data_IF_800123958476
#
_entry.id   IF_800123958476
#
_cell.length_a   1.000
_cell.length_b   1.000
_cell.length_c   1.000
_cell.angle_alpha   90.00
_cell.angle_beta   90.00
_cell.angle_gamma   90.00
#
_symmetry.space_group_name_H-M   'P 1'
#
loop_
_entity.id
_entity.type
_entity.pdbx_description
1 polymer ?
#
# COMPACT_ATOMS: atom_id res chain seq x y z
N UNK A 1 12.25 -9.77 -12.46
CA UNK A 1 11.90 -10.51 -11.71
C UNK A 1 11.56 -9.72 -10.07
N UNK A 2 10.15 -9.93 -9.39
CA UNK A 2 9.84 -8.65 -8.76
C UNK A 2 9.82 -9.35 -7.34
N UNK A 3 10.35 -8.06 -6.76
CA UNK A 3 10.68 -8.93 -5.36
C UNK A 3 9.78 -8.07 -4.30
N UNK A 4 8.86 -9.14 -3.34
CA UNK A 4 8.29 -8.60 -2.43
C UNK A 4 8.25 -8.70 -1.33
N UNK A 5 8.64 -8.06 -0.55
CA UNK A 5 8.73 -7.82 1.38
C UNK A 5 7.88 -7.89 2.08
N UNK A 6 7.74 -8.85 2.66
CA UNK A 6 6.31 -9.10 3.82
C UNK A 6 6.89 -9.25 5.17
N UNK A 7 7.01 -7.89 5.92
CA UNK A 7 7.64 -8.14 7.50
C UNK A 7 6.14 -8.26 8.11
N UNK A 8 6.48 -9.24 9.00
CA UNK A 8 5.67 -9.61 10.16
C UNK A 8 6.27 -10.16 11.22
N UNK A 9 5.17 -9.87 12.13
CA UNK A 9 5.22 -9.74 13.51
C UNK A 9 5.08 -10.57 14.51
N UNK A 10 4.19 -11.97 13.36
CA UNK A 10 3.69 -13.11 13.54
C UNK A 10 2.29 -12.78 14.42
N UNK A 11 1.86 -11.58 13.95
CA UNK A 11 0.10 -11.30 14.09
C UNK A 11 -0.57 -11.76 13.46
N UNK A 12 -1.65 -12.01 13.60
CA UNK A 12 -2.79 -12.23 12.93
C UNK A 12 -3.24 -11.12 11.72
N UNK A 13 -3.14 -9.83 11.73
CA UNK A 13 -2.98 -8.57 10.83
C UNK A 13 -1.68 -8.70 10.33
N UNK A 14 -0.62 -9.62 10.66
CA UNK A 14 0.71 -9.38 9.34
C UNK A 14 0.61 -10.72 8.78
N UNK A 15 -0.24 -11.70 9.08
CA UNK A 15 -0.41 -13.10 8.80
C UNK A 15 -1.41 -12.71 7.81
N UNK A 16 -2.38 -12.24 8.07
CA UNK A 16 -3.25 -11.84 6.66
C UNK A 16 -2.54 -10.84 5.64
N UNK A 17 -1.82 -9.83 5.40
CA UNK A 17 -1.02 -9.10 5.25
C UNK A 17 -0.12 -10.47 4.07
N UNK A 18 0.20 -11.02 4.38
CA UNK A 18 1.35 -12.40 3.82
C UNK A 18 0.34 -12.96 3.27
N UNK A 19 -0.90 -13.74 3.53
CA UNK A 19 -2.03 -14.39 2.74
C UNK A 19 -2.42 -13.59 1.61
N UNK A 20 -2.68 -12.59 1.85
CA UNK A 20 -3.45 -11.38 1.34
C UNK A 20 -2.02 -11.30 -0.50
N UNK A 21 -0.95 -11.05 0.00
CA UNK A 21 0.13 -10.83 -1.03
C UNK A 21 0.13 -11.71 -1.94
N UNK A 22 0.63 -13.09 -1.27
CA UNK A 22 0.13 -14.41 -1.74
C UNK A 22 -0.10 -14.93 -2.44
N UNK A 23 -1.73 -14.18 -2.63
CA UNK A 23 -2.59 -14.92 -3.03
C UNK A 23 -2.47 -13.32 -4.69
N UNK A 24 -2.52 -12.05 -4.01
CA UNK A 24 -2.01 -11.30 -5.44
C UNK A 24 -0.91 -11.51 -6.03
N UNK A 25 -0.29 -12.72 -5.93
CA UNK A 25 0.95 -12.70 -7.20
C UNK A 25 0.79 -14.21 -7.41
N UNK A 26 -0.07 -14.85 -7.23
CA UNK A 26 -0.08 -16.63 -7.45
C UNK A 26 -0.76 -16.48 -9.08
N UNK A 27 -0.05 -17.43 -9.76
CA UNK A 27 0.49 -17.47 -11.00
C UNK A 27 1.03 -16.20 -11.92
N UNK A 28 1.38 -15.79 -10.74
CA UNK A 28 2.39 -14.64 -11.83
C UNK A 28 3.87 -15.29 -11.75
N UNK A 29 4.96 -15.10 -12.77
CA UNK A 29 6.26 -15.94 -12.52
C UNK A 29 7.21 -14.92 -12.22
N UNK A 30 8.10 -15.25 -11.78
CA UNK A 30 9.48 -14.66 -11.61
C UNK A 30 8.88 -13.41 -10.22
N UNK A 31 8.17 -14.14 -9.35
CA UNK A 31 8.26 -13.53 -7.97
C UNK A 31 9.21 -13.58 -6.99
N UNK A 32 10.04 -12.99 -6.27
CA UNK A 32 10.69 -13.30 -5.02
C UNK A 32 9.73 -12.84 -4.03
N UNK A 33 9.03 -13.84 -2.95
CA UNK A 33 8.40 -13.59 -2.33
C UNK A 33 9.35 -13.90 -0.61
N UNK A 34 9.08 -12.84 -0.23
CA UNK A 34 10.06 -12.68 1.25
C UNK A 34 9.28 -12.41 2.81
N UNK A 35 9.09 -13.43 3.49
CA UNK A 35 8.46 -12.76 4.47
C UNK A 35 9.71 -12.92 5.40
N UNK A 36 9.80 -11.44 6.27
CA UNK A 36 10.61 -10.76 7.01
C UNK A 36 10.36 -10.86 8.45
N UNK A 37 10.95 -11.08 8.95
CA UNK A 37 10.98 -11.20 10.73
C UNK A 37 12.19 -10.41 11.41
N UNK A 38 11.90 -9.72 12.34
CA UNK A 38 12.67 -9.14 13.48
C UNK A 38 12.78 -10.27 14.91
N UNK A 39 14.19 -10.73 15.35
CA UNK A 39 13.72 -11.75 16.55
C UNK A 39 14.48 -11.17 17.86
N UNK A 40 14.41 -10.98 18.93
CA UNK A 40 15.20 -10.30 20.03
C UNK A 40 16.52 -10.82 20.78
N UNK A 41 16.26 -12.22 20.45
CA UNK A 41 16.78 -12.99 21.35
C UNK A 41 17.01 -14.91 20.87
N UNK A 42 17.50 -15.80 21.19
CA UNK A 42 17.24 -16.90 20.45
C UNK A 42 16.20 -18.25 21.03
N UNK A 43 15.66 -17.60 22.20
CA UNK A 43 14.13 -18.16 22.29
C UNK A 43 13.31 -17.59 21.34
N UNK A 44 13.08 -16.47 21.27
CA UNK A 44 12.22 -15.99 20.40
C UNK A 44 12.42 -16.29 19.14
N UNK A 45 13.76 -16.56 18.35
CA UNK A 45 14.22 -17.00 17.66
C UNK A 45 13.42 -18.97 16.60
N UNK A 46 13.92 -19.61 17.77
CA UNK A 46 13.37 -20.63 18.08
C UNK A 46 11.85 -20.79 17.67
N UNK A 47 10.67 -19.96 18.38
CA UNK A 47 9.50 -19.82 18.62
C UNK A 47 8.64 -19.26 16.72
N UNK A 48 9.69 -18.56 16.50
CA UNK A 48 9.48 -17.68 15.52
C UNK A 48 10.16 -18.47 14.18
N UNK A 49 10.92 -18.62 14.33
CA UNK A 49 11.11 -20.06 13.09
C UNK A 49 9.81 -20.94 12.91
N UNK A 50 9.32 -21.68 13.80
CA UNK A 50 8.32 -22.87 13.86
C UNK A 50 7.07 -21.92 13.56
N UNK A 51 6.54 -20.76 13.77
CA UNK A 51 5.47 -19.83 13.06
C UNK A 51 5.81 -19.60 11.66
N UNK A 52 6.90 -19.07 11.22
CA UNK A 52 7.72 -18.50 10.45
C UNK A 52 7.49 -19.90 9.34
N UNK A 53 7.86 -20.84 9.65
CA UNK A 53 7.87 -22.11 8.99
C UNK A 53 6.42 -22.73 8.55
N UNK A 54 5.72 -22.42 9.18
CA UNK A 54 4.11 -22.89 9.14
C UNK A 54 3.56 -22.06 8.20
N UNK A 55 3.89 -20.67 8.70
CA UNK A 55 3.27 -19.55 7.73
C UNK A 55 3.72 -19.95 5.65
N UNK A 56 5.14 -20.20 5.77
CA UNK A 56 5.81 -20.56 4.33
C UNK A 56 4.88 -21.41 3.63
N UNK A 57 4.60 -22.98 4.77
CA UNK A 57 4.24 -24.01 4.06
C UNK A 57 2.34 -23.89 3.87
N UNK A 58 2.02 -23.43 4.46
CA UNK A 58 0.47 -22.65 4.23
C UNK A 58 0.76 -21.56 2.80
N UNK A 59 1.39 -20.67 3.04
CA UNK A 59 1.18 -19.76 1.82
C UNK A 59 1.77 -20.41 0.32
N UNK A 60 2.83 -21.29 0.47
CA UNK A 60 3.51 -22.52 -1.03
C UNK A 60 2.33 -23.35 -1.12
N UNK A 61 1.76 -24.20 -0.61
CA UNK A 61 0.99 -25.28 -0.70
C UNK A 61 -0.59 -24.46 -1.16
N UNK A 62 -0.86 -23.31 -0.68
CA UNK A 62 -2.13 -22.73 -1.23
C UNK A 62 -1.93 -22.16 -2.37
N UNK A 63 -0.89 -21.46 -2.56
CA UNK A 63 -0.92 -20.10 -3.44
C UNK A 63 0.40 -20.78 -5.16
N UNK A 64 0.89 -21.25 -4.83
CA UNK A 64 1.82 -22.32 -5.93
C UNK A 64 3.12 -21.20 -5.80
N UNK A 65 3.55 -20.04 -4.83
CA UNK A 65 4.38 -19.23 -4.64
C UNK A 65 5.75 -20.14 -4.27
N UNK A 66 6.83 -19.23 -4.47
CA UNK A 66 8.28 -19.52 -3.91
C UNK A 66 8.24 -18.71 -2.90
N UNK A 67 8.54 -18.85 -1.15
CA UNK A 67 8.40 -18.12 -0.39
C UNK A 67 10.11 -18.09 0.48
N UNK A 68 10.61 -17.62 0.66
CA UNK A 68 11.75 -16.93 1.43
C UNK A 68 11.68 -16.60 2.93
N UNK A 69 12.23 -17.10 3.98
CA UNK A 69 12.01 -16.64 4.84
C UNK A 69 13.65 -16.20 5.23
N UNK A 70 13.55 -14.90 6.01
CA UNK A 70 14.89 -13.96 6.31
C UNK A 70 14.16 -13.47 7.32
N UNK A 71 15.25 -13.66 8.44
CA UNK A 71 15.10 -13.43 9.98
C UNK A 71 16.84 -12.37 10.51
N UNK A 72 16.81 -11.75 11.33
CA UNK A 72 17.48 -10.66 11.83
C UNK A 72 17.24 -10.82 12.97
N UNK A 73 18.39 -10.40 14.02
CA UNK A 73 18.53 -10.47 15.36
C UNK A 73 18.36 -8.57 15.77
N UNK A 74 17.95 -8.50 16.48
CA UNK A 74 17.23 -7.24 17.15
C UNK A 74 16.96 -5.96 16.08
N UNK A 75 17.23 -4.63 16.63
CA UNK A 75 17.41 -3.24 15.60
C UNK A 75 16.29 -2.66 15.33
N UNK A 76 16.21 -1.78 14.95
CA UNK A 76 14.44 -1.04 14.83
C UNK A 76 13.72 -1.50 13.11
N UNK A 77 12.76 -2.62 13.41
CA UNK A 77 12.16 -3.20 12.41
C UNK A 77 12.12 -2.19 10.67
N UNK A 78 11.90 -0.96 11.14
CA UNK A 78 11.73 -0.20 9.76
C UNK A 78 13.14 -0.23 9.68
N UNK A 79 13.71 0.69 9.91
CA UNK A 79 15.39 0.77 9.67
C UNK A 79 15.75 -0.78 8.90
N UNK A 80 15.66 -1.97 9.18
CA UNK A 80 15.88 -2.92 8.91
C UNK A 80 15.21 -3.59 7.41
N UNK A 81 13.74 -3.26 7.65
CA UNK A 81 12.90 -3.47 6.63
C UNK A 81 13.56 -2.70 5.51
N UNK A 82 13.64 -1.29 5.84
CA UNK A 82 14.42 -0.46 4.94
C UNK A 82 15.77 -1.16 4.02
N UNK A 83 16.77 -1.46 4.76
CA UNK A 83 17.91 -2.23 4.48
C UNK A 83 17.70 -3.35 3.71
N UNK A 84 16.51 -4.11 4.32
CA UNK A 84 16.60 -5.64 3.66
C UNK A 84 16.02 -5.07 1.78
N UNK A 85 14.96 -4.17 2.00
CA UNK A 85 14.33 -3.90 0.73
C UNK A 85 15.57 -2.78 -0.31
N UNK A 86 16.48 -2.40 -0.21
CA UNK A 86 16.85 -2.21 -0.78
C UNK A 86 18.32 -3.06 -1.27
N UNK A 87 18.64 -4.32 -0.43
CA UNK A 87 19.55 -5.02 -0.64
C UNK A 87 18.70 -5.85 -1.71
N UNK A 88 17.49 -6.57 -1.29
CA UNK A 88 17.12 -7.07 -2.23
C UNK A 88 16.50 -6.54 -3.47
N UNK A 89 16.47 -4.91 -3.92
CA UNK A 89 15.74 -4.28 -5.33
C UNK A 89 14.12 -4.38 -4.85
N UNK A 90 13.62 -4.06 -3.78
CA UNK A 90 12.42 -4.64 -3.40
C UNK A 90 11.80 -3.90 -4.53
N UNK A 91 10.36 -4.05 -5.25
CA UNK A 91 9.41 -3.42 -5.56
C UNK A 91 8.20 -3.31 -4.70
N UNK A 92 8.16 -3.75 -4.41
CA UNK A 92 6.65 -3.43 -3.04
C UNK A 92 6.82 -4.50 -1.66
N UNK A 93 6.72 -3.50 -0.75
CA UNK A 93 6.97 -3.67 0.94
C UNK A 93 4.99 -4.07 0.77
N UNK A 94 4.98 -5.29 1.52
CA UNK A 94 3.33 -5.82 2.00
C UNK A 94 3.46 -5.49 3.49
N UNK A 95 2.56 -4.70 4.20
CA UNK A 95 2.23 -4.52 5.70
C UNK A 95 0.63 -4.48 5.83
N UNK A 96 0.28 -5.44 7.24
CA UNK A 96 -0.79 -5.07 7.78
C UNK A 96 -1.47 -4.00 8.46
N UNK A 97 -1.88 -3.47 8.57
CA UNK A 97 -2.54 -2.44 9.64
C UNK A 97 -4.31 -3.02 10.35
N UNK A 98 -3.96 -2.48 11.41
CA UNK A 98 -5.41 -3.01 12.38
C UNK A 98 -6.21 -1.55 12.24
N UNK A 99 -7.62 -1.68 11.47
CA UNK A 99 -8.69 -0.86 11.44
C UNK A 99 -9.07 -0.15 12.70
N UNK A 100 -10.01 0.88 12.96
CA UNK A 100 -10.49 1.20 14.33
C UNK A 100 -11.04 0.05 14.85
N UNK A 101 -11.65 -0.77 14.96
CA UNK A 101 -12.30 -1.84 15.61
C UNK A 101 -11.64 -2.52 16.99
N UNK A 102 -10.55 -2.18 17.53
CA UNK A 102 -9.85 -2.55 18.37
C UNK A 102 -10.82 -2.35 19.71
N UNK A 103 -11.05 -2.81 20.55
CA UNK A 103 -11.93 -2.77 21.45
C UNK A 103 -10.87 -2.07 22.84
N UNK A 104 -9.90 -1.80 22.74
CA UNK A 104 -8.54 -1.30 23.42
C UNK A 104 -8.13 0.53 23.38
N UNK A 105 -8.10 1.13 24.60
CA UNK A 105 -7.03 1.89 24.13
C UNK A 105 -5.40 2.17 23.75
N UNK A 106 -4.91 0.84 24.43
CA UNK A 106 -3.89 0.48 24.00
C UNK A 106 -3.42 -0.34 22.91
N UNK A 107 -4.07 -0.92 22.45
CA UNK A 107 -4.16 -1.71 20.96
C UNK A 107 -4.19 -0.26 19.83
N UNK A 108 -5.06 0.63 19.60
CA UNK A 108 -4.88 1.93 19.21
C UNK A 108 -3.74 2.26 18.84
N UNK A 109 -3.32 2.89 20.23
CA UNK A 109 -1.92 3.39 20.31
C UNK A 109 -1.10 2.54 19.24
N UNK A 110 -0.77 1.50 19.31
CA UNK A 110 0.69 0.69 18.46
C UNK A 110 -0.23 0.44 17.38
N UNK A 111 -1.11 0.56 16.66
CA UNK A 111 -1.61 0.02 15.36
C UNK A 111 -1.30 0.83 14.24
N UNK A 112 -0.39 0.12 13.49
CA UNK A 112 -0.06 1.27 12.40
C UNK A 112 0.89 1.52 12.60
N UNK A 113 1.77 2.33 13.10
CA UNK A 113 2.85 3.09 13.43
C UNK A 113 3.90 2.69 12.47
N UNK A 114 3.91 1.57 12.41
CA UNK A 114 5.34 0.86 11.83
C UNK A 114 4.94 0.92 10.41
N UNK A 115 3.61 0.67 10.09
CA UNK A 115 3.13 0.68 8.72
C UNK A 115 3.17 2.24 7.83
N UNK A 116 3.01 3.46 8.48
CA UNK A 116 3.07 4.48 8.88
C UNK A 116 4.54 5.01 8.39
N UNK A 117 5.19 4.95 9.54
CA UNK A 117 6.45 4.96 9.75
C UNK A 117 7.40 4.48 8.19
N UNK A 118 7.00 2.89 7.96
CA UNK A 118 7.55 2.33 6.55
C UNK A 118 7.45 3.25 5.58
N UNK A 119 6.17 3.69 5.26
CA UNK A 119 5.39 4.65 4.38
C UNK A 119 6.17 5.89 3.95
N UNK A 120 6.87 6.62 5.85
CA UNK A 120 7.42 7.59 5.82
C UNK A 120 9.18 7.36 4.99
N UNK A 121 9.50 6.29 5.23
CA UNK A 121 11.13 5.99 4.63
C UNK A 121 10.90 6.13 3.34
N UNK A 122 10.64 6.15 2.20
CA UNK A 122 10.17 6.52 1.02
C UNK A 122 11.16 5.23 0.16
N UNK A 123 11.58 4.17 0.67
CA UNK A 123 12.41 3.18 -0.33
C UNK A 123 11.56 2.76 -1.57
N UNK A 124 10.10 2.09 -1.08
CA UNK A 124 9.77 1.29 -2.33
C UNK A 124 8.23 1.87 -2.39
N UNK A 125 7.39 1.31 -3.11
CA UNK A 125 5.42 1.10 -2.62
C UNK A 125 5.38 0.16 -1.86
N UNK A 126 4.65 1.26 -0.54
CA UNK A 126 3.97 0.33 0.21
C UNK A 126 2.53 -0.47 0.32
N UNK A 127 2.16 -1.13 0.18
CA UNK A 127 0.95 -2.00 0.07
C UNK A 127 0.40 -2.01 1.51
N UNK A 128 -0.50 -1.43 2.34
CA UNK A 128 -1.26 -1.58 3.33
C UNK A 128 -2.52 -2.37 3.30
N UNK A 129 -2.25 -3.08 4.10
CA UNK A 129 -3.10 -4.56 4.49
C UNK A 129 -4.36 -4.38 5.05
N UNK A 130 -5.60 -3.67 5.39
CA UNK A 130 -6.34 -3.74 6.57
C UNK A 130 -6.60 -5.14 6.91
N UNK A 131 -6.65 -5.24 8.48
CA UNK A 131 -7.03 -7.05 8.94
C UNK A 131 -8.23 -7.49 8.26
N UNK A 132 -9.28 -7.05 7.66
CA UNK A 132 -10.87 -7.40 7.56
C UNK A 132 -9.97 -7.72 6.14
N UNK A 133 -9.18 -6.69 5.16
CA UNK A 133 -9.38 -7.50 3.88
C UNK A 133 -8.88 -8.24 3.61
N UNK A 134 -9.99 -9.50 2.40
CA UNK A 134 -9.48 -10.49 1.65
C UNK A 134 -9.16 -10.45 0.01
N UNK A 135 -8.02 -10.64 -0.49
CA UNK A 135 -8.22 -10.86 -1.90
C UNK A 135 -8.96 -11.22 -2.56
N UNK A 136 -9.65 -10.43 -3.58
CA UNK A 136 -10.08 -10.91 -4.13
C UNK A 136 -9.59 -10.59 -6.01
N UNK A 137 -10.26 -10.51 -6.71
CA UNK A 137 -9.69 -9.91 -7.98
C UNK A 137 -9.45 -8.52 -7.98
N UNK A 138 -7.95 -7.97 -8.48
CA UNK A 138 -7.81 -6.53 -8.26
C UNK A 138 -8.47 -5.81 -10.25
N UNK A 139 -10.16 -5.40 -9.84
CA UNK A 139 -10.27 -4.66 -11.13
C UNK A 139 -10.09 -3.60 -11.85
N UNK A 140 -10.38 -2.49 -10.37
CA UNK A 140 -10.72 -1.48 -10.46
C UNK A 140 -10.12 -0.62 -9.33
N UNK A 141 -8.79 -0.06 -9.69
CA UNK A 141 -7.78 0.68 -8.80
C UNK A 141 -8.35 2.29 -8.86
N UNK A 142 -8.33 3.42 -7.51
CA UNK A 142 -7.98 4.62 -8.32
C UNK A 142 -6.92 5.01 -7.04
N UNK A 143 -6.27 6.20 -8.17
CA UNK A 143 -5.14 7.07 -7.93
C UNK A 143 -5.76 8.09 -7.36
N UNK A 144 -5.72 8.51 -6.19
CA UNK A 144 -5.75 9.66 -5.44
C UNK A 144 -4.41 10.68 -6.10
N UNK A 145 -5.12 11.61 -6.59
CA UNK A 145 -4.20 12.97 -7.33
C UNK A 145 -4.39 14.85 -6.93
N UNK A 146 -3.53 15.53 -6.26
CA UNK A 146 -4.18 16.66 -6.46
C UNK A 146 -3.93 17.31 -8.15
N UNK A 147 -3.68 16.66 -8.67
CA UNK A 147 -2.92 17.18 -10.49
C UNK A 147 -2.30 18.33 -10.36
N UNK A 148 -1.02 18.30 -9.40
CA UNK A 148 0.29 19.54 -9.22
C UNK A 148 1.76 18.67 -9.18
N UNK A 149 2.50 19.21 -9.73
CA UNK A 149 3.24 19.07 -10.32
C UNK A 149 3.69 17.65 -11.05
N UNK A 150 2.76 17.12 -12.26
CA UNK A 150 2.65 15.71 -12.09
C UNK A 150 3.74 15.38 -12.72
N UNK A 151 4.39 15.93 -13.40
CA UNK A 151 5.74 15.53 -13.99
C UNK A 151 6.91 15.62 -13.21
N UNK A 152 6.97 15.91 -12.10
CA UNK A 152 7.72 15.85 -11.24
C UNK A 152 7.65 15.29 -9.80
N UNK A 153 6.60 14.79 -9.42
CA UNK A 153 5.82 14.24 -8.35
C UNK A 153 5.04 12.69 -8.30
N UNK A 154 4.55 12.43 -9.68
CA UNK A 154 4.11 11.52 -10.08
C UNK A 154 5.16 9.68 -10.13
N UNK A 155 5.16 9.29 -9.12
CA UNK A 155 5.90 7.79 -8.99
C UNK A 155 5.12 6.71 -10.06
N UNK A 156 5.27 7.15 -11.62
CA UNK A 156 4.85 6.68 -12.41
C UNK A 156 5.41 5.44 -12.50
N UNK A 157 6.74 5.39 -12.52
CA UNK A 157 7.18 3.66 -12.79
C UNK A 157 6.58 2.59 -11.73
N UNK A 158 7.13 3.06 -10.26
CA UNK A 158 6.91 2.60 -9.20
C UNK A 158 4.93 2.06 -9.13
N UNK A 159 4.13 3.03 -9.84
CA UNK A 159 2.83 2.56 -9.40
C UNK A 159 2.41 1.66 -10.77
N UNK A 160 2.96 1.53 -11.94
CA UNK A 160 3.31 0.82 -13.56
C UNK A 160 3.25 -0.46 -12.64
N UNK A 161 4.51 -0.39 -12.18
CA UNK A 161 4.50 -1.80 -11.73
C UNK A 161 4.03 -3.21 -11.23
N UNK A 162 3.08 -2.18 -10.06
CA UNK A 162 1.88 -2.81 -9.23
C UNK A 162 0.46 -2.84 -9.96
N UNK A 163 0.31 -1.72 -10.89
CA UNK A 163 -0.72 -2.00 -11.85
C UNK A 163 -0.60 -2.93 -13.18
N UNK A 164 0.30 -3.02 -13.78
CA UNK A 164 1.27 -4.13 -14.70
C UNK A 164 0.98 -5.60 -14.08
N UNK A 165 0.48 -5.83 -12.50
CA UNK A 165 0.34 -7.30 -11.88
C UNK A 165 -1.07 -7.34 -12.42
N UNK A 166 -1.97 -6.20 -12.34
CA UNK A 166 -3.44 -6.77 -12.70
C UNK A 166 -4.05 -6.60 -13.46
N UNK A 167 -3.79 -5.21 -14.35
CA UNK A 167 -3.83 -4.30 -15.71
C UNK A 167 -5.29 -4.25 -15.55
N UNK A 168 -5.80 -3.67 -14.49
CA UNK A 168 -6.98 -3.44 -14.09
C UNK A 168 -7.67 -1.50 -14.54
N UNK A 169 -8.48 -1.38 -14.54
CA UNK A 169 -9.20 0.06 -14.93
C UNK A 169 -8.68 0.75 -14.37
N UNK A 170 -8.05 1.68 -14.25
CA UNK A 170 -8.33 3.15 -13.63
C UNK A 170 -8.88 4.14 -13.89
N UNK A 171 -9.03 4.36 -12.63
CA UNK A 171 -9.41 5.64 -11.57
C UNK A 171 -8.69 6.81 -11.28
N UNK A 172 -8.48 7.96 -11.95
CA UNK A 172 -7.76 8.90 -11.49
C UNK A 172 -9.16 10.24 -10.72
N UNK A 173 -9.10 10.26 -9.42
CA UNK A 173 -9.80 11.34 -8.36
C UNK A 173 -8.70 12.37 -8.22
N UNK A 174 -9.60 13.40 -8.90
CA UNK A 174 -9.03 15.13 -8.17
C UNK A 174 -10.02 14.69 -7.07
N UNK A 175 -9.42 15.11 -5.45
CA UNK A 175 -10.61 15.54 -4.58
C UNK A 175 -10.00 16.73 -3.79
N UNK A 176 -10.51 18.15 -3.92
CA UNK A 176 -10.34 19.32 -3.59
C UNK A 176 -11.29 20.16 -2.96
N UNK A 177 -11.00 20.24 -1.67
CA UNK A 177 -11.68 20.85 -0.68
C UNK A 177 -12.35 22.56 -1.15
N UNK A 178 -12.03 23.00 -2.25
CA UNK A 178 -12.64 23.97 -3.15
C UNK A 178 -14.22 23.82 -4.15
N UNK A 179 -14.91 24.05 -3.46
CA UNK A 179 -16.35 23.75 -4.24
C UNK A 179 -16.49 23.55 -5.78
N UNK A 180 -15.32 24.35 -6.62
CA UNK A 180 -15.59 24.74 -8.00
C UNK A 180 -13.89 24.14 -8.35
N UNK A 181 -14.13 22.80 -9.32
CA UNK A 181 -12.78 23.23 -10.00
C UNK A 181 -12.73 23.90 -11.05
N UNK A 182 -12.15 25.05 -10.84
CA UNK A 182 -11.45 25.81 -11.89
C UNK A 182 -10.66 24.93 -12.83
N UNK A 183 -11.19 24.80 -14.14
CA UNK A 183 -10.53 24.33 -15.51
C UNK A 183 -9.90 25.50 -15.84
N UNK A 184 -8.60 25.83 -15.47
CA UNK A 184 -7.35 26.43 -15.54
C UNK A 184 -7.10 25.66 -16.98
N UNK A 185 -5.93 26.36 -17.54
CA UNK A 185 -5.01 25.88 -18.63
C UNK A 185 -3.92 25.10 -18.08
N UNK A 186 -3.67 25.69 -16.69
CA UNK A 186 -2.26 24.70 -15.92
C UNK A 186 -2.98 23.53 -15.29
N UNK A 187 -4.52 23.48 -14.81
CA UNK A 187 -4.81 22.37 -14.26
C UNK A 187 -5.27 21.16 -15.42
N UNK A 188 -6.07 21.82 -16.52
CA UNK A 188 -5.76 20.83 -17.76
C UNK A 188 -4.76 20.27 -18.50
N UNK A 189 -3.51 21.34 -18.40
CA UNK A 189 -2.36 20.23 -18.67
C UNK A 189 -1.63 19.31 -17.84
N UNK A 190 -2.08 19.82 -16.49
CA UNK A 190 -2.17 18.49 -15.52
C UNK A 190 -2.36 17.14 -15.35
N UNK A 191 -3.43 17.74 -15.94
CA UNK A 191 -4.73 16.71 -16.21
C UNK A 191 -4.52 15.59 -17.97
N UNK A 192 -3.48 16.58 -18.52
CA UNK A 192 -2.90 15.75 -19.64
C UNK A 192 -1.63 14.80 -19.61
N UNK A 193 -0.68 15.75 -18.78
CA UNK A 193 0.17 14.57 -18.03
C UNK A 193 0.00 13.01 -17.44
N UNK A 194 -0.86 13.04 -16.57
CA UNK A 194 -1.44 12.19 -16.10
C UNK A 194 -2.21 11.19 -17.21
N UNK A 195 -2.83 11.29 -17.61
CA UNK A 195 -3.50 10.97 -19.20
C UNK A 195 -1.88 10.29 -19.89
N UNK A 196 -1.04 11.12 -20.25
CA UNK A 196 -0.19 10.44 -21.07
C UNK A 196 0.68 9.30 -20.58
N UNK A 197 0.71 9.78 -19.19
CA UNK A 197 1.95 9.26 -18.09
C UNK A 197 0.80 7.94 -17.76
N UNK A 198 -0.12 7.35 -18.05
CA UNK A 198 -0.90 6.47 -17.44
C UNK A 198 -2.24 5.76 -18.55
N UNK A 199 -1.54 6.33 -20.42
CA UNK A 199 -2.67 6.04 -21.11
C UNK A 199 -3.10 4.80 -21.35
N UNK A 200 -2.17 3.61 -21.06
CA UNK A 200 -2.03 2.30 -21.06
C UNK A 200 -3.67 1.61 -20.06
N UNK A 201 -3.57 2.10 -19.47
CA UNK A 201 -4.95 1.46 -18.55
C UNK A 201 -6.16 2.26 -18.98
N UNK A 202 -6.48 3.36 -20.19
CA UNK A 202 -7.36 4.18 -20.48
C UNK A 202 -7.86 4.94 -19.44
N UNK A 203 -7.30 5.69 -18.47
CA UNK A 203 -7.72 6.09 -17.34
C UNK A 203 -8.95 7.04 -17.43
N UNK A 204 -10.19 6.60 -16.65
CA UNK A 204 -11.37 7.90 -16.75
C UNK A 204 -10.72 8.70 -15.24
N UNK A 205 -11.28 10.27 -15.40
CA UNK A 205 -10.93 10.98 -14.52
C UNK A 205 -12.44 12.07 -14.38
N UNK A 206 -12.32 11.85 -12.42
CA UNK A 206 -13.06 12.35 -11.73
C UNK A 206 -13.06 13.62 -11.11
N UNK A 207 -13.39 14.70 -10.43
CA UNK A 207 -13.64 15.77 -9.88
C UNK A 207 -14.73 15.94 -8.79
N UNK A 208 -13.77 15.78 -7.45
CA UNK A 208 -14.91 15.64 -6.77
C UNK A 208 -14.42 16.61 -5.58
N UNK A 209 -15.38 18.31 -4.82
CA UNK A 209 -15.20 18.99 -4.46
C UNK A 209 -15.75 18.36 -2.91
N UNK A 210 -15.03 18.57 -1.96
CA UNK A 210 -16.33 17.81 -0.74
C UNK A 210 -14.48 18.48 0.66
N UNK A 211 -15.45 18.13 1.76
CA UNK A 211 -14.78 18.84 2.93
C UNK A 211 -14.34 17.52 3.83
N UNK A 212 -14.60 15.99 3.36
CA UNK A 212 -14.54 15.29 4.20
C UNK A 212 -13.90 14.34 3.26
N UNK A 213 -12.70 14.23 3.14
CA UNK A 213 -11.73 13.14 1.71
C UNK A 213 -12.44 11.60 2.12
N UNK A 214 -12.19 11.39 3.83
CA UNK A 214 -12.40 9.83 3.92
C UNK A 214 -13.68 9.50 3.64
N UNK A 215 -14.59 10.24 3.69
CA UNK A 215 -16.09 10.38 3.75
C UNK A 215 -16.51 9.92 1.84
N UNK A 216 -15.86 10.78 1.52
CA UNK A 216 -15.48 11.10 -0.03
C UNK A 216 -15.20 9.66 -0.37
N UNK A 217 -13.90 9.42 -0.11
CA UNK A 217 -13.00 8.02 -0.91
C UNK A 217 -14.11 6.69 -0.79
N UNK A 218 -14.33 6.66 0.59
CA UNK A 218 -15.32 6.02 0.98
C UNK A 218 -16.52 5.46 0.32
N UNK A 219 -17.12 6.71 0.21
CA UNK A 219 -18.46 6.87 -1.19
C UNK A 219 -18.17 6.18 -2.78
N UNK A 220 -16.98 6.76 -3.16
CA UNK A 220 -16.33 6.43 -4.63
C UNK A 220 -15.58 5.10 -4.48
N UNK A 221 -15.41 4.37 -3.04
CA UNK A 221 -14.94 3.10 -3.37
C UNK A 221 -16.02 2.26 -3.35
N UNK A 222 -17.03 2.63 -3.16
CA UNK A 222 -18.46 1.70 -2.82
C UNK A 222 -18.66 1.70 -4.31
N UNK A 223 -19.18 2.79 -5.04
CA UNK A 223 -20.01 3.25 -6.12
C UNK A 223 -19.41 2.87 -7.32
N UNK A 224 -17.82 2.24 -7.49
CA UNK A 224 -17.30 2.07 -8.66
C UNK A 224 -16.52 0.87 -8.64
N UNK A 225 -16.67 0.52 -7.11
CA UNK A 225 -16.67 -0.81 -6.71
C UNK A 225 -14.87 -1.21 -6.29
N UNK A 226 -14.09 -0.26 -6.13
CA UNK A 226 -12.72 0.02 -5.81
C UNK A 226 -12.23 -1.21 -5.37
N UNK A 227 -10.90 -1.53 -6.29
CA UNK A 227 -10.48 -2.90 -5.13
C UNK A 227 -8.93 -2.37 -4.24
N UNK A 228 -8.66 -1.19 -4.73
CA UNK A 228 -7.52 -0.72 -4.09
C UNK A 228 -7.36 0.78 -4.74
N UNK A 229 -6.81 1.59 -4.00
CA UNK A 229 -6.66 2.97 -3.54
C UNK A 229 -5.00 2.83 -4.10
N UNK A 230 -4.81 4.06 -4.78
CA UNK A 230 -3.06 4.34 -4.84
C UNK A 230 -3.26 5.88 -3.83
N UNK A 231 -2.38 5.95 -3.36
CA UNK A 231 -1.81 7.62 -3.04
C UNK A 231 -0.49 7.80 -2.83
N UNK A 232 -0.15 9.03 -3.30
CA UNK A 232 1.26 9.79 -3.57
C UNK A 232 1.55 10.50 -2.23
N UNK A 233 2.54 10.13 -1.64
CA UNK A 233 2.93 11.02 -0.22
C UNK A 233 3.81 11.79 -0.53
N UNK A 234 3.30 13.07 -0.82
CA UNK A 234 4.29 14.53 -0.66
C UNK A 234 4.89 15.05 0.49
N UNK A 235 6.01 15.66 0.51
CA UNK A 235 6.45 16.47 1.77
C UNK A 235 6.12 17.89 1.70
N UNK A 236 5.12 18.90 0.29
CA UNK A 236 4.92 19.56 0.32
C UNK A 236 3.98 19.73 -0.26
N UNK A 237 2.88 19.06 -0.52
CA UNK A 237 1.89 18.85 -1.42
C UNK A 237 0.51 18.94 -0.22
N UNK A 238 -0.69 18.96 -0.65
CA UNK A 238 -2.08 18.74 0.20
C UNK A 238 -1.91 17.10 0.22
N UNK A 239 -1.42 16.37 -0.15
CA UNK A 239 -1.50 14.80 0.17
C UNK A 239 0.11 14.06 0.74
N UNK A 240 0.40 14.99 1.35
CA UNK A 240 1.67 15.33 1.63
C UNK A 240 1.37 15.86 3.30
N UNK A 241 0.57 16.98 3.18
CA UNK A 241 -0.34 16.87 4.98
C UNK A 241 -1.17 15.97 5.12
N UNK A 242 -2.06 15.03 4.08
CA UNK A 242 -3.02 13.74 4.64
C UNK A 242 -2.07 13.20 5.01
N UNK A 243 -0.78 12.39 4.76
CA UNK A 243 -0.14 11.69 6.17
C UNK A 243 0.57 12.06 7.10
N UNK A 244 0.40 13.53 7.27
CA UNK A 244 1.31 14.19 8.41
C UNK A 244 -0.13 14.73 9.19
N UNK A 245 -1.02 14.58 8.23
CA UNK A 245 -2.54 15.31 9.63
C UNK A 245 -3.27 13.73 9.29
N UNK A 246 -4.59 14.06 10.41
CA UNK A 246 -6.10 13.16 11.27
C UNK A 246 -6.13 12.56 9.60
N UNK A 247 -6.46 13.19 8.54
CA UNK A 247 -7.57 12.42 7.92
C UNK A 247 -7.25 11.27 6.91
N UNK A 248 -5.25 11.87 6.46
CA UNK A 248 -4.98 10.39 6.14
C UNK A 248 -4.52 9.14 6.76
N UNK A 249 -4.52 9.23 8.18
CA UNK A 249 -4.13 8.51 9.11
C UNK A 249 -5.29 7.96 9.46
N UNK A 250 -6.70 8.72 9.59
CA UNK A 250 -7.98 8.39 9.39
C UNK A 250 -8.06 7.26 8.31
N UNK A 251 -7.90 7.97 6.54
CA UNK A 251 -8.42 7.32 5.52
C UNK A 251 -7.67 5.62 5.66
N UNK A 252 -6.52 5.57 5.54
CA UNK A 252 -6.15 4.70 6.37
C UNK A 252 -6.40 3.23 7.35
N UNK A 253 -6.61 4.10 8.45
CA UNK A 253 -7.43 3.09 9.67
C UNK A 253 -8.63 2.69 9.14
N UNK A 254 -9.40 3.52 8.53
CA UNK A 254 -10.83 3.35 8.29
C UNK A 254 -11.26 2.73 7.12
N UNK A 255 -10.33 2.18 6.18
CA UNK A 255 -10.33 1.88 4.57
C UNK A 255 -10.68 0.73 4.97
N UNK A 256 -11.61 -0.29 4.42
CA UNK A 256 -11.42 -1.81 4.08
C UNK A 256 -11.40 -2.40 2.58
N UNK A 257 -10.27 -1.68 2.26
CA UNK A 257 -9.99 -2.17 0.84
C UNK A 257 -8.07 -1.73 0.85
N UNK A 258 -6.94 -2.42 0.70
CA UNK A 258 -5.96 -2.12 0.36
C UNK A 258 -5.51 -0.53 -0.05
N UNK A 259 -4.53 -0.11 0.36
CA UNK A 259 -4.34 1.15 0.15
C UNK A 259 -2.56 1.41 -0.38
N UNK A 260 -2.12 1.06 -1.82
CA UNK A 260 -0.93 1.85 -1.99
C UNK A 260 -0.45 2.87 -2.13
N UNK A 261 0.62 2.90 -1.17
CA UNK A 261 1.56 4.27 -0.85
C UNK A 261 2.33 4.12 -2.03
N UNK A 262 2.37 5.20 -2.81
CA UNK A 262 3.69 4.83 -3.66
C UNK A 262 4.69 6.14 -3.82
N UNK A 263 5.79 5.93 -3.95
CA UNK A 263 6.44 7.15 -3.66
C UNK A 263 7.76 7.11 -4.98
N UNK A 264 8.30 8.33 -5.28
CA UNK A 264 9.63 8.21 -6.40
C UNK A 264 10.76 7.27 -5.98
#
# INVERSE_FOLDING_TARGET
MTTIIVPTDLSQVADNAARYAAQMVKGIYDVNFVLYHVYENDEDKESANILMDRLKEELQSRHMIKVQIKMEEGGDLIENVEKQARYFDAQLIVMGITGKTGKSKLEQVFMGSNTLKMIEKNVCPVLVVPSTAQYFEIKNVCLLSDFKDVETSMPEVPIKNVLNLFRPALHIVNVNSEHYVSLTPEFMAERGRLLEKFKEYRPEFYFIGTFDLVETAQTFVADKNIDMLITVPRNHSFFGSLFKTSNTKKLISESTIPILAAHE
#
